data_IF_265240203689
#
_entry.id   IF_265240203689
#
_cell.length_a   1.000
_cell.length_b   1.000
_cell.length_c   1.000
_cell.angle_alpha   90.00
_cell.angle_beta   90.00
_cell.angle_gamma   90.00
#
_symmetry.space_group_name_H-M   'P 1'
#
loop_
_entity.id
_entity.type
_entity.pdbx_description
1 polymer ?
#
# COMPACT_ATOMS: atom_id res chain seq x y z
N UNK A 1 -33.42 25.52 13.02
CA UNK A 1 -32.59 24.60 12.19
C UNK A 1 -31.24 24.89 11.48
N UNK A 2 -30.32 24.93 12.63
CA UNK A 2 -29.02 25.70 11.41
C UNK A 2 -28.61 24.40 10.49
N UNK A 3 -27.93 24.52 9.29
CA UNK A 3 -27.36 23.40 9.00
C UNK A 3 -26.30 23.00 9.43
N UNK A 4 -26.33 21.45 9.98
CA UNK A 4 -24.94 20.93 10.71
C UNK A 4 -23.73 21.19 9.04
N UNK A 5 -23.03 22.30 9.70
CA UNK A 5 -22.07 22.08 8.72
C UNK A 5 -21.03 21.50 8.45
N UNK A 6 -21.25 20.20 7.99
CA UNK A 6 -20.52 19.07 7.12
C UNK A 6 -19.01 19.74 7.12
N UNK A 7 -18.05 19.48 7.95
CA UNK A 7 -16.46 20.10 7.60
C UNK A 7 -16.00 19.04 6.68
N UNK A 8 -15.18 19.09 5.73
CA UNK A 8 -14.78 18.91 4.74
C UNK A 8 -13.94 17.63 4.70
N UNK A 9 -14.42 16.83 4.41
CA UNK A 9 -13.50 15.23 4.81
C UNK A 9 -12.42 14.64 3.91
N UNK A 10 -11.45 14.53 3.83
CA UNK A 10 -10.48 14.11 2.97
C UNK A 10 -10.31 12.34 3.14
N UNK A 11 -9.85 11.31 2.19
CA UNK A 11 -9.85 10.30 2.32
C UNK A 11 -8.66 10.18 1.63
N UNK A 12 -7.66 9.40 2.69
CA UNK A 12 -6.53 8.81 2.23
C UNK A 12 -6.45 7.14 2.03
N UNK A 13 -6.84 6.88 0.63
CA UNK A 13 -7.29 5.88 0.28
C UNK A 13 -5.84 5.10 -0.44
N UNK A 14 -5.26 3.54 0.06
CA UNK A 14 -4.90 2.74 -0.84
C UNK A 14 -6.01 1.62 -1.15
N UNK A 15 -5.61 1.38 -2.55
CA UNK A 15 -6.82 0.78 -3.26
C UNK A 15 -7.15 -0.83 -2.78
N UNK A 16 -6.05 -1.40 -1.79
CA UNK A 16 -6.08 -2.37 -1.52
C UNK A 16 -7.00 -2.83 -0.43
N UNK A 17 -7.85 -1.87 0.55
CA UNK A 17 -8.87 -1.81 1.21
C UNK A 17 -10.17 -2.37 0.50
N UNK A 18 -10.72 -2.05 -0.71
CA UNK A 18 -11.84 -2.59 -1.37
C UNK A 18 -12.04 -3.77 -1.98
N UNK A 19 -11.10 -4.08 -1.94
CA UNK A 19 -10.43 -5.67 -2.07
C UNK A 19 -11.03 -6.61 -0.67
N UNK A 20 -10.14 -6.05 0.03
CA UNK A 20 -10.13 -7.06 1.27
C UNK A 20 -11.93 -6.62 1.88
N UNK A 21 -12.21 -5.47 1.88
CA UNK A 21 -13.64 -5.18 2.15
C UNK A 21 -14.89 -6.01 1.33
N UNK A 22 -14.65 -6.27 0.20
CA UNK A 22 -15.45 -6.22 -0.73
C UNK A 22 -16.31 -5.33 -1.38
N UNK A 23 -16.07 -4.60 -0.89
CA UNK A 23 -16.93 -2.97 -1.23
C UNK A 23 -16.01 -2.39 -2.40
N UNK A 24 -17.35 -1.75 -3.62
CA UNK A 24 -16.64 -1.54 -4.62
C UNK A 24 -15.88 -0.11 -4.36
N UNK A 25 -14.90 0.23 -5.12
CA UNK A 25 -14.52 2.12 -4.83
C UNK A 25 -15.38 3.11 -5.22
N UNK A 26 -15.98 3.07 -5.70
CA UNK A 26 -16.90 4.55 -5.62
C UNK A 26 -18.08 5.01 -4.33
N UNK A 27 -17.99 3.54 -3.85
CA UNK A 27 -18.72 3.28 -2.34
C UNK A 27 -18.10 3.66 -0.89
N UNK A 28 -16.90 3.44 -1.44
CA UNK A 28 -15.91 3.89 0.11
C UNK A 28 -15.55 5.39 -0.20
N UNK A 29 -15.56 5.86 -1.34
CA UNK A 29 -15.30 7.38 -1.57
C UNK A 29 -16.52 8.22 -1.46
N UNK A 30 -17.87 7.40 -1.30
CA UNK A 30 -18.99 8.46 -1.45
C UNK A 30 -19.31 9.63 -0.50
N UNK A 31 -18.59 9.33 0.69
CA UNK A 31 -18.78 10.32 1.56
C UNK A 31 -17.66 11.38 2.04
N UNK A 32 -16.48 11.08 1.46
CA UNK A 32 -15.42 11.79 1.27
C UNK A 32 -15.76 13.04 0.18
N UNK A 33 -15.47 14.24 0.37
CA UNK A 33 -15.18 15.61 -0.55
C UNK A 33 -13.82 15.52 -1.79
N UNK A 34 -12.80 15.13 -1.19
CA UNK A 34 -11.80 14.65 -1.32
C UNK A 34 -10.94 13.24 -1.08
N UNK A 35 -10.21 12.80 -2.20
CA UNK A 35 -9.39 11.06 -2.04
C UNK A 35 -8.19 11.83 -2.44
N UNK A 36 -7.05 11.29 -1.61
CA UNK A 36 -5.99 11.17 -2.33
C UNK A 36 -5.46 9.48 -2.38
N UNK A 37 -5.15 8.87 -3.53
CA UNK A 37 -4.70 7.95 -4.07
C UNK A 37 -3.46 7.60 -4.81
N UNK A 38 -2.50 6.38 -4.05
CA UNK A 38 -0.69 6.13 -3.75
C UNK A 38 -1.14 5.41 -5.34
N UNK A 39 -0.31 5.48 -6.17
CA UNK A 39 0.01 4.82 -7.45
C UNK A 39 1.16 3.88 -7.13
N UNK A 40 2.31 4.76 -6.51
CA UNK A 40 3.51 3.82 -6.04
C UNK A 40 3.39 3.07 -5.14
N UNK A 41 2.42 2.40 -4.61
CA UNK A 41 2.67 1.06 -3.77
C UNK A 41 2.11 0.02 -4.41
N UNK A 42 1.08 -0.52 -4.27
CA UNK A 42 0.33 -1.56 -4.86
C UNK A 42 0.00 -1.83 -6.41
N UNK A 43 -0.22 -1.06 -6.70
CA UNK A 43 -0.26 -0.77 -8.69
C UNK A 43 1.13 -0.42 -8.94
N UNK A 44 2.83 -0.41 -8.72
CA UNK A 44 3.81 -0.11 -9.37
C UNK A 44 3.91 1.23 -10.23
N UNK A 45 2.97 2.27 -10.28
CA UNK A 45 3.77 3.48 -10.53
C UNK A 45 4.56 4.16 -10.23
N UNK A 46 5.47 4.16 -10.99
CA UNK A 46 6.98 4.54 -11.07
C UNK A 46 6.35 6.87 -10.21
N UNK A 47 5.31 7.23 -9.94
CA UNK A 47 5.24 8.04 -10.06
C UNK A 47 3.60 8.21 -8.59
N UNK A 48 3.93 9.20 -7.15
CA UNK A 48 3.37 8.78 -6.13
C UNK A 48 1.72 8.58 -6.31
N UNK A 49 1.25 9.47 -6.28
CA UNK A 49 -0.36 10.28 -5.93
C UNK A 49 -1.07 10.71 -6.83
N UNK A 50 -2.23 10.53 -6.98
CA UNK A 50 -3.54 11.59 -8.01
C UNK A 50 -4.62 11.78 -6.65
N UNK A 51 -4.82 13.20 -6.72
CA UNK A 51 -6.14 13.77 -5.99
C UNK A 51 -7.28 13.94 -6.48
N UNK A 52 -8.37 13.59 -6.25
CA UNK A 52 -9.71 13.65 -6.92
C UNK A 52 -10.90 14.50 -5.81
N UNK A 53 -11.80 14.73 -6.32
CA UNK A 53 -12.53 16.19 -5.53
C UNK A 53 -13.39 16.83 -6.57
N UNK A 54 -14.13 17.90 -6.24
CA UNK A 54 -14.32 18.82 -7.20
C UNK A 54 -13.79 19.96 -7.56
N UNK A 55 -14.34 20.06 -8.72
CA UNK A 55 -13.62 21.09 -9.56
C UNK A 55 -12.87 22.26 -9.00
N UNK A 56 -13.53 22.80 -7.71
CA UNK A 56 -13.44 24.42 -6.78
C UNK A 56 -12.28 23.56 -5.91
N UNK A 57 -12.14 22.04 -5.24
CA UNK A 57 -11.12 21.81 -4.88
C UNK A 57 -9.84 21.48 -5.72
N UNK A 58 -10.28 21.01 -7.27
CA UNK A 58 -8.55 21.05 -7.84
C UNK A 58 -8.55 22.10 -8.24
N UNK A 59 -8.97 23.28 -8.31
CA UNK A 59 -8.59 24.18 -8.67
C UNK A 59 -7.42 25.23 -7.82
N UNK A 60 -8.05 24.92 -6.07
CA UNK A 60 -7.46 25.13 -4.90
C UNK A 60 -5.87 24.24 -4.98
N UNK A 61 -6.37 23.07 -5.58
CA UNK A 61 -4.99 22.09 -5.24
C UNK A 61 -4.07 22.28 -6.37
N UNK A 62 -4.66 22.72 -7.47
CA UNK A 62 -3.65 23.09 -8.57
C UNK A 62 -2.54 24.20 -8.40
N UNK A 63 -3.17 25.38 -7.85
CA UNK A 63 -2.40 26.36 -7.16
C UNK A 63 -1.51 25.84 -6.19
N UNK A 64 -1.93 25.32 -5.06
CA UNK A 64 -1.13 25.09 -3.80
C UNK A 64 0.21 23.91 -4.65
N UNK A 65 -0.21 22.65 -5.37
CA UNK A 65 0.78 22.10 -6.18
C UNK A 65 1.78 23.15 -6.86
N UNK A 66 1.55 24.41 -7.30
CA UNK A 66 2.80 25.15 -8.11
C UNK A 66 3.24 25.81 -6.89
N UNK A 67 2.73 26.67 -5.53
CA UNK A 67 3.51 26.40 -4.93
C UNK A 67 4.59 26.03 -4.02
N UNK A 68 4.12 25.09 -3.85
CA UNK A 68 5.14 23.71 -2.98
C UNK A 68 5.99 23.14 -4.40
N UNK A 69 6.10 23.95 -5.45
CA UNK A 69 6.79 23.31 -6.55
C UNK A 69 6.76 22.28 -7.39
N UNK A 70 4.91 21.26 -6.87
CA UNK A 70 5.17 19.91 -7.64
C UNK A 70 4.49 20.32 -9.10
N UNK A 71 4.72 21.41 -9.64
CA UNK A 71 4.45 21.95 -11.00
C UNK A 71 5.29 21.34 -12.26
N UNK A 72 5.73 20.08 -12.55
CA UNK A 72 6.41 19.55 -13.54
C UNK A 72 6.11 20.01 -14.61
N UNK A 73 7.31 20.21 -15.63
CA UNK A 73 6.61 19.59 -17.00
C UNK A 73 6.57 18.60 -17.80
N UNK A 74 6.74 18.05 -19.12
CA UNK A 74 6.71 17.06 -19.84
C UNK A 74 6.06 15.61 -18.92
N UNK A 75 5.32 15.88 -18.03
CA UNK A 75 4.88 14.79 -17.37
C UNK A 75 3.83 13.06 -17.83
N UNK A 76 3.97 13.57 -19.62
CA UNK A 76 2.83 12.58 -20.60
C UNK A 76 3.36 11.56 -20.44
N UNK A 77 4.59 10.67 -19.90
CA UNK A 77 5.38 9.30 -19.56
C UNK A 77 5.05 8.94 -18.58
N UNK A 78 4.94 9.46 -17.26
CA UNK A 78 4.47 9.30 -15.99
C UNK A 78 3.12 8.79 -15.82
N UNK A 79 2.13 9.72 -16.40
CA UNK A 79 1.15 9.59 -16.68
C UNK A 79 0.50 8.28 -17.82
N UNK A 80 1.22 8.61 -18.60
CA UNK A 80 0.89 7.00 -19.14
C UNK A 80 1.09 5.68 -18.22
N UNK A 81 2.56 5.16 -17.75
CA UNK A 81 2.62 4.45 -16.55
C UNK A 81 1.87 4.43 -15.47
N UNK A 82 1.37 5.38 -15.11
CA UNK A 82 -0.06 5.04 -13.83
C UNK A 82 -1.32 4.39 -14.52
N UNK A 83 -1.30 5.38 -15.68
CA UNK A 83 -2.59 4.86 -16.39
C UNK A 83 -2.61 2.89 -16.86
N UNK A 84 -1.45 2.91 -17.07
CA UNK A 84 -1.42 1.12 -17.09
C UNK A 84 -0.92 0.70 -16.00
N UNK A 85 -0.70 1.04 -14.95
CA UNK A 85 -0.79 0.34 -13.72
C UNK A 85 -1.85 0.49 -13.22
N UNK A 86 -2.80 1.57 -13.02
CA UNK A 86 -4.56 1.58 -12.35
C UNK A 86 -4.47 0.45 -13.62
N UNK A 87 -5.04 0.48 -14.98
CA UNK A 87 -5.65 -0.47 -15.49
C UNK A 87 -5.80 -2.21 -15.29
N UNK A 88 -3.81 -1.92 -15.48
CA UNK A 88 -3.34 -4.04 -15.27
C UNK A 88 -2.96 -4.33 -13.94
N UNK A 89 -2.92 -3.61 -12.90
CA UNK A 89 -2.84 -4.00 -11.46
C UNK A 89 -3.77 -4.19 -10.79
N UNK A 90 -4.87 -3.37 -10.80
CA UNK A 90 -5.85 -3.54 -9.98
C UNK A 90 -6.28 -4.65 -9.75
N UNK A 91 -7.01 -5.25 -10.86
CA UNK A 91 -7.55 -7.17 -10.11
C UNK A 91 -6.18 -7.51 -10.20
N UNK A 92 -5.08 -7.71 -10.20
CA UNK A 92 -4.15 -8.52 -9.45
C UNK A 92 -4.12 -8.40 -7.88
N UNK A 93 -4.87 -7.32 -7.09
CA UNK A 93 -4.03 -7.10 -6.18
C UNK A 93 -5.19 -8.04 -5.09
N UNK A 94 -5.49 -8.79 -5.28
CA UNK A 94 -6.47 -9.68 -4.96
C UNK A 94 -5.39 -10.90 -4.83
N UNK A 95 -4.44 -11.36 -5.50
CA UNK A 95 -3.91 -12.16 -5.40
C UNK A 95 -2.67 -11.84 -4.57
N UNK A 96 -2.20 -10.70 -3.95
CA UNK A 96 -1.21 -10.47 -3.12
C UNK A 96 -1.80 -10.17 -1.96
N UNK A 97 -2.94 -10.54 -1.64
CA UNK A 97 -3.91 -10.54 -0.24
C UNK A 97 -4.04 -12.08 -0.17
N UNK A 98 -4.04 -13.14 -1.01
CA UNK A 98 -3.96 -14.38 -1.22
C UNK A 98 -2.22 -15.01 -1.13
N UNK A 99 -1.64 -14.84 -1.61
CA UNK A 99 0.00 -14.74 -1.28
C UNK A 99 0.20 -14.10 0.43
N UNK A 100 -0.03 -13.06 0.66
CA UNK A 100 -0.06 -12.35 2.39
C UNK A 100 -0.77 -13.65 2.90
N UNK A 101 -1.91 -14.32 2.80
CA UNK A 101 -2.71 -15.43 3.93
C UNK A 101 -2.06 -16.83 3.93
N UNK A 102 -1.24 -17.25 2.32
CA UNK A 102 -0.75 -18.17 2.40
C UNK A 102 1.02 -18.32 3.06
N UNK A 103 1.48 -16.56 3.04
CA UNK A 103 2.63 -16.62 3.56
C UNK A 103 2.56 -16.83 5.59
N UNK A 104 1.04 -16.07 6.15
CA UNK A 104 1.15 -16.30 7.01
C UNK A 104 0.93 -17.49 7.65
N UNK A 105 -0.38 -18.34 7.30
CA UNK A 105 -0.09 -19.41 7.39
C UNK A 105 0.73 -20.80 7.11
N UNK A 106 2.30 -20.41 6.15
CA UNK A 106 3.23 -21.14 6.49
C UNK A 106 4.19 -21.17 7.64
N UNK A 107 3.98 -19.57 7.87
CA UNK A 107 4.87 -19.07 8.92
C UNK A 107 3.99 -19.43 10.82
N UNK A 108 2.34 -19.80 10.66
CA UNK A 108 2.08 -20.61 11.47
C UNK A 108 2.67 -21.46 12.02
N UNK A 109 3.10 -22.34 10.88
CA UNK A 109 3.71 -23.64 10.93
C UNK A 109 4.91 -23.61 11.82
N UNK A 110 6.13 -22.84 11.52
CA UNK A 110 7.39 -22.75 11.91
C UNK A 110 7.00 -22.03 14.29
N UNK A 111 7.08 -23.08 14.79
CA UNK A 111 7.18 -22.85 16.10
C UNK A 111 8.31 -21.88 16.86
N UNK A 112 9.07 -20.86 15.86
CA UNK A 112 9.91 -20.19 16.21
C UNK A 112 9.04 -18.63 15.79
N UNK A 113 8.22 -18.81 15.19
CA UNK A 113 7.36 -17.18 15.31
C UNK A 113 6.14 -17.30 15.42
N UNK A 114 5.44 -16.84 15.75
CA UNK A 114 3.88 -16.13 16.03
C UNK A 114 3.29 -15.50 15.12
N UNK A 115 1.72 -15.24 14.37
CA UNK A 115 1.72 -14.74 13.76
C UNK A 115 0.07 -14.47 13.83
N UNK A 116 -1.23 -13.54 13.94
CA UNK A 116 -2.06 -13.48 13.99
C UNK A 116 -2.66 -13.78 12.55
N UNK A 117 -3.41 -15.10 12.27
CA UNK A 117 -3.33 -14.94 10.90
C UNK A 117 -5.21 -14.36 10.91
N UNK A 118 -6.02 -14.04 12.15
CA UNK A 118 -6.99 -13.25 11.83
C UNK A 118 -6.58 -11.86 11.51
N UNK A 119 -5.83 -11.45 11.84
CA UNK A 119 -5.33 -9.95 11.28
C UNK A 119 -4.96 -9.86 9.65
N UNK A 120 -4.51 -10.89 8.96
CA UNK A 120 -3.81 -10.80 7.81
C UNK A 120 -5.31 -10.56 6.41
N UNK A 121 -5.45 -9.32 6.70
CA UNK A 121 -6.95 -8.49 5.88
C UNK A 121 -6.21 -8.24 4.25
N UNK A 122 -5.01 -7.81 4.16
CA UNK A 122 -4.24 -7.43 2.70
C UNK A 122 -3.06 -8.02 2.77
N UNK A 123 -2.55 -7.12 1.75
CA UNK A 123 -0.89 -7.05 1.54
C UNK A 123 0.12 -7.99 2.21
N UNK A 124 0.08 -7.17 2.88
CA UNK A 124 0.69 -7.31 4.67
C UNK A 124 0.88 -8.38 5.31
N UNK A 125 2.24 -9.14 5.89
CA UNK A 125 2.13 -9.45 7.18
C UNK A 125 3.08 -9.47 8.04
N UNK A 126 2.31 -9.41 9.38
CA UNK A 126 3.11 -8.86 11.02
C UNK A 126 3.41 -10.14 11.62
N UNK A 127 4.41 -10.41 11.85
CA UNK A 127 4.35 -11.90 13.32
C UNK A 127 5.81 -11.10 13.79
N UNK A 128 5.78 -12.11 14.95
CA UNK A 128 6.78 -12.08 15.94
C UNK A 128 7.53 -12.92 16.43
N UNK A 129 9.23 -12.98 16.40
CA UNK A 129 9.86 -14.29 16.79
C UNK A 129 9.66 -14.32 18.34
N UNK A 130 9.20 -15.75 18.54
CA UNK A 130 9.29 -16.17 19.96
C UNK A 130 10.28 -16.45 20.38
N UNK A 131 11.47 -17.58 19.29
CA UNK A 131 12.48 -18.02 19.91
C UNK A 131 13.65 -16.65 20.13
N UNK A 132 14.01 -16.85 21.67
CA UNK A 132 15.23 -15.68 22.02
C UNK A 132 16.65 -15.81 21.53
N UNK A 133 16.76 -16.68 20.91
CA UNK A 133 18.19 -17.25 20.22
C UNK A 133 18.18 -16.70 18.62
N UNK A 134 17.12 -16.02 18.12
CA UNK A 134 16.74 -15.43 17.11
C UNK A 134 17.07 -14.29 17.17
N UNK A 135 17.68 -13.39 17.02
CA UNK A 135 18.25 -12.35 16.51
C UNK A 135 17.51 -11.24 15.61
N UNK A 136 16.61 -10.09 15.59
CA UNK A 136 16.27 -9.71 14.54
C UNK A 136 16.86 -9.17 13.49
N UNK A 137 18.42 -8.76 13.70
CA UNK A 137 19.12 -8.27 12.97
C UNK A 137 19.99 -9.82 12.03
N UNK A 138 20.12 -10.79 12.74
CA UNK A 138 20.67 -11.61 12.15
C UNK A 138 19.62 -12.21 11.26
N UNK A 139 18.04 -12.32 11.50
CA UNK A 139 17.19 -12.95 10.61
C UNK A 139 17.10 -12.43 9.35
N UNK A 140 17.16 -10.79 9.38
CA UNK A 140 16.67 -9.97 8.00
C UNK A 140 18.28 -10.45 7.31
N UNK A 141 19.50 -10.84 7.91
CA UNK A 141 20.52 -10.81 7.13
C UNK A 141 20.17 -12.34 6.36
N UNK A 142 20.21 -13.78 7.07
CA UNK A 142 19.73 -14.87 6.64
C UNK A 142 18.72 -14.82 5.44
N UNK A 143 17.81 -13.89 5.57
CA UNK A 143 16.99 -13.96 4.52
C UNK A 143 17.57 -13.28 3.03
N UNK A 144 18.28 -12.32 3.61
CA UNK A 144 18.47 -11.34 2.13
C UNK A 144 19.50 -12.17 1.19
N UNK A 145 20.68 -13.44 2.34
CA UNK A 145 21.15 -14.33 1.81
C UNK A 145 20.49 -15.25 0.85
N UNK A 146 19.20 -15.36 1.15
CA UNK A 146 18.48 -16.38 0.59
C UNK A 146 17.46 -14.95 -0.83
N UNK A 147 18.06 -14.12 -0.78
CA UNK A 147 17.21 -13.03 -1.38
C UNK A 147 15.63 -12.41 -1.25
N UNK A 148 15.62 -12.89 0.27
CA UNK A 148 14.10 -12.78 0.74
C UNK A 148 14.78 -11.44 1.79
N UNK A 149 13.70 -10.18 1.27
CA UNK A 149 13.64 -9.20 2.15
C UNK A 149 12.69 -8.57 2.92
N UNK A 150 13.48 -8.85 4.33
CA UNK A 150 12.09 -8.26 5.45
C UNK A 150 12.36 -7.07 6.48
N UNK A 151 11.74 -6.73 6.81
CA UNK A 151 11.76 -5.13 7.61
C UNK A 151 11.44 -5.18 9.34
N UNK A 152 12.26 -4.94 10.25
CA UNK A 152 11.79 -5.12 11.51
C UNK A 152 10.64 -3.84 11.10
N UNK A 153 9.96 -3.89 11.70
CA UNK A 153 8.08 -3.16 12.03
C UNK A 153 8.40 -2.71 13.67
N UNK A 154 9.07 -2.75 14.80
CA UNK A 154 8.86 -2.39 15.98
C UNK A 154 10.16 -3.23 16.65
N UNK A 155 10.90 -2.06 17.25
CA UNK A 155 11.75 -2.31 18.91
C UNK A 155 11.36 -4.11 19.15
N UNK A 156 10.07 -4.68 19.35
CA UNK A 156 9.92 -5.45 19.95
C UNK A 156 9.70 -6.74 19.17
N UNK A 157 10.37 -7.35 17.70
CA UNK A 157 10.36 -8.22 16.86
C UNK A 157 8.84 -8.63 16.18
N UNK A 158 8.44 -7.06 16.00
CA UNK A 158 6.91 -7.67 14.86
C UNK A 158 7.92 -7.41 13.40
N UNK A 159 7.29 -8.42 12.46
CA UNK A 159 8.22 -7.86 11.20
C UNK A 159 7.44 -7.89 10.26
N UNK A 160 7.71 -7.03 9.07
CA UNK A 160 6.68 -6.83 7.77
C UNK A 160 7.46 -7.65 6.65
N UNK A 161 6.76 -8.44 6.00
CA UNK A 161 6.87 -9.16 5.29
C UNK A 161 5.77 -9.01 3.79
N UNK A 162 6.26 -8.05 2.39
CA UNK A 162 5.38 -7.84 1.39
C UNK A 162 5.71 -8.89 0.29
N UNK A 163 4.39 -9.47 0.12
CA UNK A 163 4.59 -10.50 -1.17
C UNK A 163 4.50 -10.34 -2.87
N UNK A 164 5.22 -9.24 -2.98
CA UNK A 164 5.29 -7.66 -4.18
C UNK A 164 6.21 -7.57 -4.55
N UNK A 165 7.32 -7.95 -3.72
CA UNK A 165 8.63 -6.86 -3.73
C UNK A 165 9.48 -7.04 -5.47
N UNK A 166 8.65 -8.12 -6.29
CA UNK A 166 10.05 -8.54 -7.04
C UNK A 166 9.08 -7.95 -8.74
N UNK A 167 8.52 -7.11 -9.28
CA UNK A 167 7.60 -6.81 -10.28
C UNK A 167 8.57 -5.69 -10.85
N UNK A 168 9.60 -4.89 -9.82
CA UNK A 168 9.60 -3.76 -10.96
C UNK A 168 11.56 -3.42 -10.92
N UNK A 169 11.86 -4.00 -9.88
CA UNK A 169 13.43 -4.55 -9.60
C UNK A 169 14.41 -5.38 -11.14
N UNK A 170 13.22 -6.13 -11.07
CA UNK A 170 13.77 -7.19 -12.36
C UNK A 170 13.72 -6.87 -13.57
N UNK A 171 13.22 -5.38 -13.94
CA UNK A 171 13.06 -5.20 -15.46
C UNK A 171 13.71 -4.18 -15.85
N UNK A 172 14.44 -3.77 -14.94
CA UNK A 172 16.00 -2.31 -15.02
C UNK A 172 17.20 -3.18 -14.79
N UNK A 173 17.37 -4.40 -14.65
CA UNK A 173 18.64 -4.97 -15.19
C UNK A 173 18.85 -5.70 -16.13
#
# INVERSE_FOLDING_TARGET
>A
MQPITLLPFHLSARLHFHLALGVPVHRLVKAADSVSVCLSKGLGAPIRSVVVGSEAFIDKARILRKTLGGGMRQVGFLCAAAYVAVRDTVGKLADDHRKAKALAEGLTKIKQFTVDSSSVETNMVFFDIVDPHISPSKLCQVLEQRNVLAMPASSKSRYFARSSWPYWERRCS
#
